data_IF_468177402844
#
_entry.id   IF_468177402844
#
_cell.length_a   1.000
_cell.length_b   1.000
_cell.length_c   1.000
_cell.angle_alpha   90.00
_cell.angle_beta   90.00
_cell.angle_gamma   90.00
#
_symmetry.space_group_name_H-M   'P 1'
#
loop_
_entity.id
_entity.type
_entity.pdbx_description
1 polymer ?
#
# COMPACT_ATOMS: atom_id res chain seq x y z
N UNK A 1 0.46 -9.38 9.06
CA UNK A 1 -0.49 -7.95 9.12
C UNK A 1 -1.94 -7.74 8.93
N UNK A 2 -2.08 -7.25 9.96
CA UNK A 2 -3.29 -7.27 10.00
C UNK A 2 -4.41 -6.49 8.86
N UNK A 3 -5.83 -6.79 9.09
CA UNK A 3 -6.29 -6.18 7.42
C UNK A 3 -6.63 -4.43 8.29
N UNK A 4 -6.69 -4.42 9.54
CA UNK A 4 -7.23 -3.21 10.12
C UNK A 4 -5.75 -2.21 9.69
N UNK A 5 -4.68 -2.79 10.04
CA UNK A 5 -3.07 -1.96 10.04
C UNK A 5 -3.27 -1.73 8.65
N UNK A 6 -3.22 -2.78 7.64
CA UNK A 6 -3.20 -1.99 6.03
C UNK A 6 -4.28 -1.01 5.65
N UNK A 7 -5.57 -1.40 6.17
CA UNK A 7 -6.49 -0.38 5.32
C UNK A 7 -5.94 1.21 6.26
N UNK A 8 -5.19 1.44 7.39
CA UNK A 8 -4.95 2.58 7.85
C UNK A 8 -3.53 3.34 7.20
N UNK A 9 -2.87 2.50 6.88
CA UNK A 9 -1.79 2.96 6.53
C UNK A 9 -1.56 3.01 4.93
N UNK A 10 -2.71 2.39 4.12
CA UNK A 10 -2.89 2.53 2.71
C UNK A 10 -4.03 3.29 2.53
N UNK A 11 -4.78 4.02 3.39
CA UNK A 11 -5.29 4.95 3.70
C UNK A 11 -4.81 6.24 3.35
N UNK A 12 -3.58 6.42 4.62
CA UNK A 12 -2.97 7.35 4.69
C UNK A 12 -2.41 7.86 3.21
N UNK A 13 -1.49 6.85 2.93
CA UNK A 13 -1.12 6.33 1.11
C UNK A 13 -2.03 7.26 0.24
N UNK A 14 -3.14 6.97 0.45
CA UNK A 14 -3.66 7.75 -0.21
C UNK A 14 -4.07 8.82 -0.35
N UNK A 15 -4.36 9.35 1.42
CA UNK A 15 -4.81 10.96 1.57
C UNK A 15 -3.56 11.82 0.92
N UNK A 16 -2.46 10.97 1.04
CA UNK A 16 -1.27 11.72 0.57
C UNK A 16 -0.87 12.09 -0.58
N UNK A 17 -1.79 10.98 -1.20
CA UNK A 17 -1.71 10.62 -3.14
C UNK A 17 -0.03 10.36 -3.26
N UNK A 18 0.36 9.20 -2.65
CA UNK A 18 1.72 9.28 -2.69
C UNK A 18 1.58 7.61 -2.79
N UNK A 19 2.82 6.98 -2.83
CA UNK A 19 3.52 5.82 -2.89
C UNK A 19 3.30 4.53 -2.01
N UNK A 20 2.94 3.65 -2.01
CA UNK A 20 3.08 2.47 -0.65
C UNK A 20 3.28 1.51 -1.07
N UNK A 21 4.95 1.61 -0.80
CA UNK A 21 5.66 -0.29 -1.28
C UNK A 21 5.38 -0.98 0.12
N UNK A 22 4.46 -2.65 -0.52
CA UNK A 22 3.97 -2.97 0.16
C UNK A 22 5.13 -4.37 -0.11
N UNK A 23 5.95 -4.91 1.52
CA UNK A 23 6.99 -6.21 1.39
C UNK A 23 6.09 -7.70 1.92
N UNK A 24 6.25 -8.83 0.80
CA UNK A 24 6.05 -9.72 1.02
C UNK A 24 6.76 -10.69 1.75
N UNK A 25 7.14 -11.78 2.04
CA UNK A 25 8.05 -12.66 2.73
C UNK A 25 9.58 -11.96 2.75
N UNK A 26 9.93 -10.74 2.37
CA UNK A 26 11.12 -10.07 2.65
C UNK A 26 11.87 -10.32 0.87
N UNK A 27 10.72 -10.97 -0.08
CA UNK A 27 11.35 -11.17 -1.39
C UNK A 27 10.84 -10.11 -2.31
N UNK A 28 9.40 -10.17 -1.96
CA UNK A 28 8.08 -9.62 -3.34
C UNK A 28 8.03 -8.33 -2.76
N UNK A 29 8.09 -7.36 -3.32
CA UNK A 29 7.89 -5.83 -3.26
C UNK A 29 6.56 -5.32 -3.96
N UNK A 30 5.53 -4.74 -3.93
CA UNK A 30 4.40 -4.30 -4.84
C UNK A 30 4.62 -2.59 -4.36
N UNK A 31 4.59 -1.92 -5.93
CA UNK A 31 4.85 -0.44 -5.70
C UNK A 31 3.63 -0.04 -5.75
N UNK A 32 2.77 0.21 -5.55
CA UNK A 32 1.04 0.74 -5.64
C UNK A 32 1.26 2.36 -5.22
N UNK A 33 0.94 3.59 -6.32
CA UNK A 33 0.99 4.71 -6.15
C UNK A 33 -0.66 5.02 -6.71
N UNK A 34 -1.22 6.20 -6.25
CA UNK A 34 -1.72 7.16 -7.28
C UNK A 34 -2.20 6.45 -8.75
N UNK A 35 -1.19 6.59 -9.46
CA UNK A 35 -1.69 6.69 -10.77
C UNK A 35 -1.80 4.91 -11.37
N UNK A 36 -2.90 4.88 -11.70
CA UNK A 36 -3.01 3.48 -12.31
C UNK A 36 -2.54 2.02 -11.89
N UNK A 37 -3.23 3.09 -10.15
CA UNK A 37 -3.54 1.60 -9.50
C UNK A 37 -4.23 1.41 -8.32
N UNK A 38 -5.22 0.37 -7.80
CA UNK A 38 -5.98 0.52 -7.03
C UNK A 38 -5.82 -0.44 -5.86
N UNK A 39 -6.45 -0.42 -4.92
CA UNK A 39 -6.27 -1.43 -3.83
C UNK A 39 -7.90 -1.72 -2.82
N UNK A 40 -7.99 -2.76 -2.34
CA UNK A 40 -9.04 -2.99 -1.82
C UNK A 40 -8.34 -4.48 -0.31
N UNK A 41 -8.85 -4.34 0.72
CA UNK A 41 -8.89 -5.13 1.57
C UNK A 41 -9.93 -6.12 1.64
N UNK A 42 -10.12 -7.12 2.02
CA UNK A 42 -11.24 -8.16 2.27
C UNK A 42 -11.19 -8.56 3.56
N UNK A 43 -11.88 -8.02 4.98
CA UNK A 43 -11.27 -8.32 6.10
C UNK A 43 -12.00 -10.01 6.28
N UNK A 44 -13.08 -10.16 6.00
CA UNK A 44 -13.56 -11.64 6.31
C UNK A 44 -12.45 -12.75 5.27
N UNK A 45 -11.85 -12.18 4.50
CA UNK A 45 -10.65 -13.25 3.56
C UNK A 45 -10.01 -13.06 4.02
N UNK A 46 -9.02 -12.15 4.74
CA UNK A 46 -7.57 -11.66 5.25
C UNK A 46 -6.94 -11.29 4.13
N UNK A 47 -7.42 -10.45 2.93
CA UNK A 47 -6.79 -10.99 1.80
C UNK A 47 -6.47 -9.07 1.27
N UNK A 48 -5.30 -9.06 0.91
CA UNK A 48 -5.17 -7.53 -0.29
C UNK A 48 -5.48 -7.71 -1.16
N UNK A 49 -6.05 -7.00 -2.25
CA UNK A 49 -5.95 -6.90 -3.46
C UNK A 49 -5.84 -5.86 -4.04
N UNK A 50 -5.31 -5.76 -4.96
CA UNK A 50 -4.27 -4.98 -5.94
C UNK A 50 -4.44 -4.87 -7.40
N UNK A 51 -5.13 -4.17 -7.46
CA UNK A 51 -5.79 -3.86 -9.52
C UNK A 51 -4.67 -2.71 -9.73
N UNK A 52 -4.27 -3.29 -10.74
CA UNK A 52 -3.22 -2.46 -11.95
C UNK A 52 -4.21 -2.23 -13.14
N UNK A 53 -4.41 -0.93 -13.17
CA UNK A 53 -5.17 -0.32 -14.12
C UNK A 53 -4.60 -0.65 -15.71
N UNK A 54 -3.31 -0.48 -16.11
CA UNK A 54 -2.67 -0.84 -17.37
C UNK A 54 -2.52 -1.86 -17.45
N UNK A 55 -2.32 -3.18 -16.86
CA UNK A 55 -2.24 -4.11 -16.95
C UNK A 55 -3.70 -5.09 -17.23
N UNK A 56 -4.65 -4.26 -16.90
CA UNK A 56 -5.32 -4.84 -16.48
C UNK A 56 -5.55 -6.24 -15.58
N UNK A 57 -4.43 -6.31 -14.48
CA UNK A 57 -4.56 -7.43 -13.30
C UNK A 57 -4.61 -7.41 -12.20
N UNK A 58 -5.08 -7.97 -11.43
CA UNK A 58 -5.24 -8.01 -10.17
C UNK A 58 -4.65 -8.90 -9.50
N UNK A 59 -4.22 -8.47 -8.08
CA UNK A 59 -3.22 -9.53 -7.42
C UNK A 59 -4.15 -9.08 -6.07
N UNK A 60 -3.99 -10.67 -5.35
CA UNK A 60 -4.33 -10.91 -4.43
C UNK A 60 -3.66 -11.74 -3.50
N UNK A 61 -3.28 -10.92 -2.13
CA UNK A 61 -2.02 -11.22 -1.18
C UNK A 61 -3.10 -11.78 0.41
N UNK A 62 -2.21 -12.87 0.65
CA UNK A 62 -2.81 -13.35 2.02
C UNK A 62 -2.21 -11.84 2.64
N UNK A 63 -2.92 -11.40 3.38
CA UNK A 63 -2.22 -10.78 4.43
C UNK A 63 -0.90 -11.09 5.62
N UNK A 64 -1.35 -12.10 6.04
CA UNK A 64 -0.70 -12.56 7.17
C UNK A 64 0.78 -13.11 6.24
N UNK A 65 0.97 -13.04 4.93
CA UNK A 65 2.45 -12.58 4.46
C UNK A 65 3.12 -11.27 4.22
N UNK A 66 2.09 -10.37 4.53
CA UNK A 66 2.33 -8.98 4.44
C UNK A 66 3.33 -8.57 5.44
N UNK A 67 4.81 -8.39 5.30
CA UNK A 67 5.79 -8.08 6.59
C UNK A 67 6.02 -6.79 6.67
N UNK A 68 5.74 -5.93 6.13
CA UNK A 68 5.92 -3.94 5.79
C UNK A 68 5.25 -3.22 5.07
N UNK A 69 5.03 -2.34 5.42
CA UNK A 69 4.26 -1.25 4.37
C UNK A 69 5.03 0.23 4.68
N UNK A 70 5.57 0.51 3.73
CA UNK A 70 6.49 1.73 3.55
C UNK A 70 5.85 2.74 2.65
N UNK A 71 5.30 4.04 3.53
CA UNK A 71 5.19 5.09 2.48
C UNK A 71 6.06 6.13 2.23
N UNK A 72 6.11 6.49 1.01
CA UNK A 72 7.18 7.41 1.02
C UNK A 72 6.25 8.61 1.54
N UNK A 73 7.39 10.06 2.06
CA UNK A 73 6.65 11.24 2.41
C UNK A 73 7.58 12.14 1.46
N UNK A 74 6.49 13.26 1.14
CA UNK A 74 6.99 14.31 0.46
C UNK A 74 8.42 14.89 1.07
N UNK A 75 9.04 15.48 0.67
CA UNK A 75 10.31 16.04 1.01
C UNK A 75 9.86 17.47 1.35
N UNK A 76 9.27 18.04 0.76
CA UNK A 76 8.62 19.50 1.06
C UNK A 76 7.59 19.75 2.57
N UNK A 77 7.00 18.67 2.92
CA UNK A 77 6.44 18.64 4.05
C UNK A 77 7.27 18.15 5.03
N UNK A 78 8.20 17.79 4.58
CA UNK A 78 9.58 17.16 6.09
C UNK A 78 10.05 18.51 5.98
N UNK A 79 10.45 19.37 4.77
CA UNK A 79 11.39 20.83 4.89
C UNK A 79 10.46 21.68 5.87
N UNK A 80 9.07 21.38 6.29
CA UNK A 80 8.33 22.66 6.50
C UNK A 80 8.49 22.10 8.09
N UNK A 81 8.11 21.07 8.09
CA UNK A 81 8.33 20.14 9.53
C UNK A 81 9.63 20.47 10.50
N UNK A 82 10.94 20.82 9.95
CA UNK A 82 12.03 21.01 10.40
C UNK A 82 12.17 22.72 10.64
N UNK A 83 11.46 24.00 10.07
CA UNK A 83 11.97 25.09 10.09
C UNK A 83 10.50 25.64 11.04
#
# INVERSE_FOLDING_TARGET
MTTDAINVILDKAWELNTHALIFVDDRTRFDIGPDGWDWRVYDDLEVLCIYNKESNMETYIDTEYISEITIQIDDEQHSLVKN
#
